data_IF_234504201516
#
_entry.id   IF_234504201516
#
_cell.length_a   1.000
_cell.length_b   1.000
_cell.length_c   1.000
_cell.angle_alpha   90.00
_cell.angle_beta   90.00
_cell.angle_gamma   90.00
#
_symmetry.space_group_name_H-M   'P 1'
#
loop_
_entity.id
_entity.type
_entity.pdbx_description
1 polymer ?
#
# COMPACT_ATOMS: atom_id res chain seq x y z
N UNK A 1 2.34 5.13 -7.79
CA UNK A 1 1.40 3.78 -8.34
C UNK A 1 2.19 3.70 -9.51
N UNK A 2 2.32 2.41 -10.20
CA UNK A 2 2.57 2.12 -11.55
C UNK A 2 1.32 2.01 -12.53
N UNK A 3 1.87 2.40 -13.72
CA UNK A 3 0.64 2.28 -14.53
C UNK A 3 -0.37 0.46 -14.57
N UNK A 4 -1.67 1.08 -14.47
CA UNK A 4 -2.69 -0.11 -14.32
C UNK A 4 -3.87 0.85 -13.50
N UNK A 5 -4.77 -0.41 -13.30
CA UNK A 5 -5.81 -0.37 -12.42
C UNK A 5 -5.46 -1.62 -11.04
N UNK A 6 -6.04 -1.13 -10.12
CA UNK A 6 -5.26 -1.74 -9.05
C UNK A 6 -6.65 -2.04 -7.80
N UNK A 7 -6.90 -3.02 -7.53
CA UNK A 7 -7.73 -2.90 -6.23
C UNK A 7 -7.05 -3.42 -5.18
N UNK A 8 -7.66 -2.51 -4.21
CA UNK A 8 -7.31 -2.80 -2.81
C UNK A 8 -7.99 -3.65 -2.31
N UNK A 9 -7.28 -4.52 -1.06
CA UNK A 9 -7.66 -5.52 -0.65
C UNK A 9 -8.45 -5.62 0.83
N UNK A 10 -8.96 -6.15 1.19
CA UNK A 10 -9.60 -6.34 2.66
C UNK A 10 -8.24 -6.70 3.51
N UNK A 11 -7.43 -7.37 2.88
CA UNK A 11 -6.20 -8.05 3.67
C UNK A 11 -4.87 -7.89 2.87
N UNK A 12 -3.86 -8.21 4.26
CA UNK A 12 -2.46 -8.56 3.39
C UNK A 12 -2.77 -9.69 2.66
N UNK A 13 -3.47 -10.40 2.36
CA UNK A 13 -3.43 -11.78 1.48
C UNK A 13 -4.42 -11.24 0.18
N UNK A 14 -4.15 -11.94 -1.16
CA UNK A 14 -4.80 -12.20 -2.62
C UNK A 14 -6.05 -12.70 -2.24
N UNK A 15 -7.15 -12.10 -1.01
CA UNK A 15 -8.40 -12.46 -1.07
C UNK A 15 -9.32 -12.07 -2.18
N UNK A 16 -10.47 -13.05 -2.22
CA UNK A 16 -11.38 -12.58 -2.82
C UNK A 16 -12.16 -11.28 -2.42
N UNK A 17 -12.89 -10.54 -2.94
CA UNK A 17 -13.24 -8.92 -2.39
C UNK A 17 -12.14 -7.80 -3.00
N UNK A 18 -12.58 -6.53 -3.12
CA UNK A 18 -12.07 -5.82 -3.47
C UNK A 18 -12.66 -4.16 -2.39
N UNK A 19 -12.08 -3.83 -1.51
CA UNK A 19 -12.66 -2.22 -0.83
C UNK A 19 -12.30 -0.89 -1.82
N UNK A 20 -11.69 -0.79 -2.84
CA UNK A 20 -11.50 0.26 -3.36
C UNK A 20 -10.30 -0.35 -4.66
N UNK A 21 -10.69 0.82 -5.39
CA UNK A 21 -9.55 0.82 -6.60
C UNK A 21 -8.58 1.92 -6.84
N UNK A 22 -7.34 1.72 -7.08
CA UNK A 22 -6.07 2.61 -7.23
C UNK A 22 -5.52 2.92 -8.64
N UNK A 23 -5.81 3.39 -9.43
CA UNK A 23 -5.02 3.91 -10.96
C UNK A 23 -3.79 4.04 -10.92
N UNK A 24 -3.05 3.42 -12.38
CA UNK A 24 -1.85 4.30 -12.37
C UNK A 24 -1.71 5.63 -12.31
N UNK A 25 -0.61 6.27 -11.80
CA UNK A 25 -0.56 8.14 -11.68
C UNK A 25 -1.15 8.52 -10.14
N UNK A 26 -2.13 7.77 -9.69
CA UNK A 26 -2.47 8.37 -8.55
C UNK A 26 -1.37 8.03 -7.26
N UNK A 27 -1.32 8.89 -6.39
CA UNK A 27 -0.76 9.24 -5.01
C UNK A 27 -1.38 8.24 -4.27
N UNK A 28 -1.23 7.45 -3.34
CA UNK A 28 -1.24 6.61 -2.14
C UNK A 28 -0.40 7.21 -0.66
N UNK A 29 -0.88 7.31 0.56
CA UNK A 29 -0.29 7.82 1.70
C UNK A 29 -0.37 5.96 2.05
N UNK A 30 0.99 5.54 2.15
CA UNK A 30 1.54 4.34 2.88
C UNK A 30 1.37 4.72 4.60
N UNK A 31 0.23 4.20 5.12
CA UNK A 31 0.22 3.90 6.56
C UNK A 31 1.28 2.52 7.19
N UNK A 32 1.13 1.39 6.89
CA UNK A 32 1.95 -0.03 7.60
C UNK A 32 2.26 -1.11 6.52
N UNK A 33 3.08 -1.86 6.62
CA UNK A 33 3.46 -2.87 5.81
C UNK A 33 3.46 -4.37 6.65
N UNK A 34 2.84 -5.48 5.99
CA UNK A 34 3.51 -6.68 6.36
C UNK A 34 3.16 -7.08 5.55
N UNK A 35 4.15 -8.74 5.49
CA UNK A 35 4.43 -9.44 4.53
C UNK A 35 3.14 -10.96 5.22
N UNK A 36 2.91 -11.37 4.03
CA UNK A 36 2.08 -12.98 3.98
C UNK A 36 2.48 -13.86 4.07
N UNK A 37 2.41 -15.34 4.29
CA UNK A 37 3.08 -16.73 4.74
C UNK A 37 3.76 -17.10 3.31
N UNK A 38 3.27 -16.18 1.96
CA UNK A 38 3.76 -16.66 1.02
C UNK A 38 5.28 -15.74 0.67
N UNK A 39 5.73 -14.88 1.28
CA UNK A 39 6.46 -13.75 1.29
C UNK A 39 6.43 -12.47 0.69
N UNK A 40 4.95 -12.79 0.64
CA UNK A 40 4.87 -11.16 -0.47
C UNK A 40 4.42 -10.12 0.26
N UNK A 41 5.39 -9.09 0.18
CA UNK A 41 5.15 -7.51 0.46
C UNK A 41 3.79 -7.14 0.35
N UNK A 42 2.84 -6.59 1.39
CA UNK A 42 1.84 -5.89 1.25
C UNK A 42 1.71 -4.59 2.06
N UNK A 43 1.36 -3.50 1.48
CA UNK A 43 0.84 -2.48 2.35
C UNK A 43 -0.31 -1.92 2.25
N UNK A 44 -0.76 -1.57 3.64
CA UNK A 44 -1.96 -0.88 3.90
C UNK A 44 -1.92 0.46 3.81
N UNK A 45 -2.84 1.11 2.43
CA UNK A 45 -2.59 2.61 1.81
C UNK A 45 -3.60 3.18 2.17
N UNK A 46 -3.89 4.75 2.15
CA UNK A 46 -4.78 5.66 1.58
C UNK A 46 -4.94 6.15 0.32
N UNK A 47 -6.19 5.96 -0.54
CA UNK A 47 -5.73 6.99 -1.66
C UNK A 47 -5.72 8.25 -1.40
N UNK A 48 -4.94 8.85 -2.34
CA UNK A 48 -4.99 10.88 -1.95
C UNK A 48 -5.84 11.43 -2.37
N UNK A 49 -6.59 12.42 -1.37
CA UNK A 49 -7.97 12.28 -1.55
C UNK A 49 -8.69 11.89 -1.37
N UNK A 50 -9.03 10.86 -0.67
CA UNK A 50 -10.30 9.97 -0.48
C UNK A 50 -9.94 9.62 0.96
N UNK A 51 -11.04 9.19 1.56
CA UNK A 51 -11.25 8.06 2.89
C UNK A 51 -10.72 7.00 2.22
N UNK A 52 -10.68 6.12 1.40
CA UNK A 52 -10.29 5.38 0.96
C UNK A 52 -9.30 4.24 1.51
N UNK A 53 -9.23 3.15 2.43
CA UNK A 53 -8.09 2.34 2.77
C UNK A 53 -8.46 0.96 2.10
N UNK A 54 -7.14 0.55 1.64
CA UNK A 54 -7.18 -1.31 1.72
C UNK A 54 -5.37 -1.29 1.80
N UNK A 55 -5.48 -3.06 1.30
CA UNK A 55 -4.15 -3.52 1.31
C UNK A 55 -3.60 -3.57 -0.43
N UNK A 56 -2.52 -3.68 -0.28
CA UNK A 56 -2.18 -3.48 -2.28
C UNK A 56 -0.56 -4.11 -2.11
N UNK A 57 -0.29 -4.58 -3.10
CA UNK A 57 0.49 -5.72 -3.05
C UNK A 57 1.94 -4.50 -3.80
N UNK A 58 3.11 -4.97 -2.86
CA UNK A 58 4.32 -3.52 -3.09
C UNK A 58 4.96 -4.06 -4.59
N UNK A 59 4.56 -4.95 -5.29
CA UNK A 59 4.92 -5.35 -6.57
C UNK A 59 3.82 -4.30 -7.55
N UNK A 60 2.80 -3.36 -7.08
CA UNK A 60 1.99 -2.84 -7.70
C UNK A 60 2.52 -1.02 -7.40
N UNK A 61 3.68 -0.77 -7.13
CA UNK A 61 3.77 0.43 -6.37
C UNK A 61 5.15 0.51 -6.96
N UNK A 62 5.73 1.79 -7.15
CA UNK A 62 7.23 2.14 -7.32
C UNK A 62 7.73 1.95 -5.74
N UNK A 63 9.14 1.10 -6.24
CA UNK A 63 9.91 1.14 -4.74
C UNK A 63 10.26 2.11 -4.13
N UNK A 64 10.14 3.63 -3.97
CA UNK A 64 10.42 4.77 -2.97
C UNK A 64 9.48 4.52 -2.62
N UNK A 65 8.42 3.93 -2.08
CA UNK A 65 8.07 3.87 -0.70
C UNK A 65 8.96 4.60 0.29
N UNK A 66 9.38 5.77 0.09
CA UNK A 66 10.26 6.60 1.29
C UNK A 66 8.80 7.45 2.00
N UNK A 67 8.49 6.28 3.45
CA UNK A 67 7.98 7.15 4.77
C UNK A 67 8.81 7.86 5.73
N UNK A 68 8.64 9.20 5.29
CA UNK A 68 9.69 9.92 6.00
C UNK A 68 8.30 10.75 7.17
N UNK A 69 7.37 10.14 7.55
CA UNK A 69 6.14 10.59 8.30
C UNK A 69 6.50 10.93 9.57
N UNK A 70 7.61 11.19 10.03
CA UNK A 70 8.30 12.18 11.63
C UNK A 70 9.23 13.05 10.89
N UNK A 71 9.22 13.37 9.68
CA UNK A 71 10.21 14.34 9.22
C UNK A 71 12.00 14.26 9.77
N UNK A 72 11.95 13.23 10.34
CA UNK A 72 13.78 13.05 10.75
C UNK A 72 14.93 12.71 9.94
N UNK A 73 13.94 12.29 8.81
CA UNK A 73 15.23 11.92 7.67
C UNK A 73 15.59 10.54 7.37
N UNK A 74 14.95 9.10 7.93
CA UNK A 74 14.85 8.11 8.10
C UNK A 74 13.35 7.27 7.54
N UNK A 75 13.56 6.87 6.58
CA UNK A 75 12.67 5.84 6.22
C UNK A 75 12.11 5.02 7.15
N UNK A 76 10.76 5.16 7.61
CA UNK A 76 10.87 4.11 8.89
C UNK A 76 9.83 3.14 8.00
N UNK A 77 10.34 1.90 7.76
CA UNK A 77 9.62 1.11 7.69
C UNK A 77 8.52 0.22 8.30
N UNK A 78 6.98 1.03 8.80
CA UNK A 78 6.49 0.57 9.89
C UNK A 78 6.12 -0.90 9.63
N UNK A 79 5.96 -1.76 9.72
CA UNK A 79 5.56 -2.81 9.99
C UNK A 79 4.19 -3.00 10.96
N UNK A 80 2.92 -3.14 10.21
CA UNK A 80 1.16 -3.40 10.96
C UNK A 80 1.70 -4.47 11.99
N UNK A 81 2.36 -5.29 11.78
CA UNK A 81 2.24 -6.87 12.93
C UNK A 81 3.48 -7.49 13.04
#
# INVERSE_FOLDING_TARGET
MKAGTWNLKPNYYSTCGSVGVVRGGERVWYQCWSTNSYGNMWWYVRVAGTSTYGWISDDNIWSEAVTDDNHDGNLAYVKCW
#
